data_IF_459530435121
#
_entry.id   IF_459530435121
#
_cell.length_a   1.000
_cell.length_b   1.000
_cell.length_c   1.000
_cell.angle_alpha   90.00
_cell.angle_beta   90.00
_cell.angle_gamma   90.00
#
_symmetry.space_group_name_H-M   'P 1'
#
loop_
_entity.id
_entity.type
_entity.pdbx_description
1 polymer ?
#
# COMPACT_ATOMS: atom_id res chain seq x y z
N UNK A 1 -81.45 -11.52 -9.09
CA UNK A 1 -80.55 -11.60 -7.92
C UNK A 1 -79.35 -10.85 -8.90
N UNK A 2 -78.95 -9.53 -8.84
CA UNK A 2 -77.20 -9.10 -9.26
C UNK A 2 -77.84 -7.84 -8.35
N UNK A 3 -77.00 -7.65 -7.15
CA UNK A 3 -76.63 -6.77 -6.22
C UNK A 3 -75.13 -6.55 -6.37
N UNK A 4 -75.50 -5.17 -7.43
CA UNK A 4 -73.90 -4.49 -7.91
C UNK A 4 -73.55 -3.23 -6.54
N UNK A 5 -72.68 -3.52 -5.73
CA UNK A 5 -72.36 -2.32 -4.87
C UNK A 5 -71.67 -1.08 -5.56
N UNK A 6 -72.78 -0.38 -5.45
CA UNK A 6 -72.50 1.23 -5.52
C UNK A 6 -71.39 1.84 -4.61
N UNK A 7 -70.45 2.59 -5.14
CA UNK A 7 -69.61 3.21 -4.42
C UNK A 7 -70.08 4.20 -3.63
N UNK A 8 -69.43 4.41 -2.24
CA UNK A 8 -70.20 5.83 -1.59
C UNK A 8 -69.71 6.95 -1.88
N UNK A 9 -70.63 7.77 -2.03
CA UNK A 9 -70.79 9.25 -2.68
C UNK A 9 -69.85 9.76 -1.37
N UNK A 10 -68.98 9.71 -1.21
CA UNK A 10 -68.17 10.78 -0.41
C UNK A 10 -67.02 11.41 -0.82
N UNK A 11 -67.16 12.21 -1.90
CA UNK A 11 -65.94 13.70 -2.58
C UNK A 11 -65.91 14.73 -1.83
N UNK A 12 -65.35 14.42 -0.46
CA UNK A 12 -64.68 15.50 0.94
C UNK A 12 -63.57 14.87 1.72
N UNK A 13 -62.83 14.15 0.40
CA UNK A 13 -61.39 13.81 1.71
C UNK A 13 -60.24 14.56 1.00
N UNK A 14 -60.59 16.11 1.64
CA UNK A 14 -59.26 16.96 1.52
C UNK A 14 -58.01 15.76 1.34
N UNK A 15 -56.88 15.71 0.64
CA UNK A 15 -56.18 15.27 1.35
C UNK A 15 -55.34 15.98 2.09
N UNK A 16 -54.71 15.21 2.98
CA UNK A 16 -54.07 15.71 4.30
C UNK A 16 -52.88 16.83 3.64
N UNK A 17 -53.00 18.10 4.10
CA UNK A 17 -52.08 18.88 3.83
C UNK A 17 -50.77 19.08 4.39
N UNK A 18 -49.59 19.04 3.20
CA UNK A 18 -48.53 18.66 3.85
C UNK A 18 -48.16 19.64 4.72
N UNK A 19 -47.57 19.65 6.39
CA UNK A 19 -46.94 20.14 6.94
C UNK A 19 -45.98 21.21 6.44
N UNK A 20 -46.53 22.65 5.83
CA UNK A 20 -45.33 23.68 5.56
C UNK A 20 -43.75 24.06 6.14
N UNK A 21 -42.34 23.52 5.59
CA UNK A 21 -41.51 23.55 6.47
C UNK A 21 -41.34 24.74 6.48
N UNK A 22 -41.44 25.61 7.54
CA UNK A 22 -40.94 27.32 8.06
C UNK A 22 -39.26 27.15 8.12
N UNK A 23 -38.58 26.36 8.40
CA UNK A 23 -37.00 26.22 8.43
C UNK A 23 -36.79 26.57 7.07
N UNK A 24 -35.35 27.01 7.53
CA UNK A 24 -34.29 27.26 6.05
C UNK A 24 -34.11 26.28 5.54
N UNK A 25 -34.48 26.70 3.73
CA UNK A 25 -34.25 25.78 3.05
C UNK A 25 -32.89 26.01 2.07
N UNK A 26 -32.36 24.82 1.52
CA UNK A 26 -31.15 24.92 0.66
C UNK A 26 -31.44 23.97 -0.17
N UNK A 27 -30.65 24.36 -1.03
CA UNK A 27 -30.96 23.69 -2.98
C UNK A 27 -30.57 22.32 -2.45
N UNK A 28 -30.63 21.28 -3.17
CA UNK A 28 -30.50 20.13 -3.21
C UNK A 28 -29.10 20.05 -4.09
N UNK A 29 -29.03 20.52 -5.21
CA UNK A 29 -28.22 21.00 -5.78
C UNK A 29 -26.78 21.00 -5.28
N UNK A 30 -26.87 22.54 -4.35
CA UNK A 30 -25.93 22.68 -3.67
C UNK A 30 -25.51 22.21 -2.30
N UNK A 31 -26.29 21.42 -1.89
CA UNK A 31 -25.91 20.69 -0.43
C UNK A 31 -24.84 19.69 -0.88
N UNK A 32 -25.47 18.65 -2.03
CA UNK A 32 -24.80 17.82 -2.82
C UNK A 32 -23.59 18.18 -3.24
N UNK A 33 -23.43 19.30 -3.72
CA UNK A 33 -22.19 20.03 -4.48
C UNK A 33 -21.35 20.17 -3.41
N UNK A 34 -21.85 20.70 -2.27
CA UNK A 34 -20.74 21.03 -0.79
C UNK A 34 -20.26 19.94 -0.32
N UNK A 35 -21.40 19.31 0.14
CA UNK A 35 -21.23 17.55 1.13
C UNK A 35 -20.28 16.82 0.37
N UNK A 36 -20.37 16.65 -1.28
CA UNK A 36 -19.47 15.88 -2.24
C UNK A 36 -18.30 16.44 -2.14
N UNK A 37 -17.90 17.77 -2.54
CA UNK A 37 -16.35 18.23 -2.57
C UNK A 37 -15.81 17.99 -1.11
N UNK A 38 -16.64 18.18 0.67
CA UNK A 38 -15.64 18.26 1.28
C UNK A 38 -15.24 17.01 1.56
N UNK A 39 -16.14 15.80 1.08
CA UNK A 39 -15.89 14.79 1.62
C UNK A 39 -14.77 13.87 0.65
N UNK A 40 -14.91 14.27 -0.68
CA UNK A 40 -13.58 14.23 -1.71
C UNK A 40 -12.54 14.84 -1.36
N UNK A 41 -12.45 15.85 -0.99
CA UNK A 41 -10.68 16.41 -0.67
C UNK A 41 -10.61 16.47 1.14
N UNK A 42 -11.49 15.83 1.65
CA UNK A 42 -10.90 14.81 2.96
C UNK A 42 -10.63 13.57 2.85
N UNK A 43 -10.93 12.85 1.77
CA UNK A 43 -10.40 11.65 1.26
C UNK A 43 -8.91 11.56 0.50
N UNK A 44 -9.45 12.22 -0.47
CA UNK A 44 -7.86 12.62 -0.97
C UNK A 44 -6.56 13.33 -0.31
N UNK A 45 -7.04 14.42 0.67
CA UNK A 45 -5.97 14.92 1.46
C UNK A 45 -5.47 14.15 2.72
N UNK A 46 -6.67 13.92 3.55
CA UNK A 46 -6.04 13.18 4.31
C UNK A 46 -6.47 11.78 4.75
N UNK A 47 -6.30 11.09 3.88
CA UNK A 47 -7.04 9.66 4.21
C UNK A 47 -6.12 8.83 2.59
N UNK A 48 -6.53 9.02 1.80
CA UNK A 48 -5.95 7.92 0.26
C UNK A 48 -4.65 8.22 0.29
N UNK A 49 -3.92 9.66 -0.36
CA UNK A 49 -3.15 9.68 -1.45
C UNK A 49 -1.91 10.30 -0.47
N UNK A 50 -0.39 9.74 -0.24
CA UNK A 50 0.54 9.98 0.29
C UNK A 50 0.99 11.48 0.13
N UNK A 51 1.94 11.89 0.89
CA UNK A 51 2.65 13.35 1.03
C UNK A 51 3.67 12.63 0.05
N UNK A 52 3.96 13.07 -0.82
CA UNK A 52 5.55 12.86 -1.29
C UNK A 52 6.45 13.36 -0.76
N UNK A 53 6.66 14.09 0.27
CA UNK A 53 8.02 14.58 0.94
C UNK A 53 8.27 13.41 1.72
N UNK A 54 7.56 12.57 2.40
CA UNK A 54 7.85 11.48 3.73
C UNK A 54 7.26 10.21 2.92
N UNK A 55 6.02 9.94 1.63
CA UNK A 55 5.62 8.87 1.52
C UNK A 55 4.93 8.14 2.35
N UNK A 56 4.32 8.98 3.57
CA UNK A 56 3.12 8.39 4.44
C UNK A 56 1.56 9.15 4.06
N UNK A 57 1.00 8.39 4.53
CA UNK A 57 -0.62 8.33 4.63
C UNK A 57 -0.63 9.26 6.01
N UNK A 58 -1.11 9.67 6.32
CA UNK A 58 -1.62 10.42 7.77
C UNK A 58 -1.78 9.61 8.95
N UNK A 59 -2.44 8.25 8.83
CA UNK A 59 -2.53 7.02 9.48
C UNK A 59 -1.23 6.55 9.54
N UNK A 60 -0.31 6.22 8.81
CA UNK A 60 1.02 5.99 8.93
C UNK A 60 1.78 6.77 9.86
N UNK A 61 1.49 7.77 9.17
CA UNK A 61 2.72 9.21 9.93
C UNK A 61 2.43 9.22 11.45
N UNK A 62 0.88 9.40 11.59
CA UNK A 62 0.31 9.11 13.40
C UNK A 62 0.86 8.22 13.58
N UNK A 63 0.81 7.07 13.27
CA UNK A 63 1.24 5.71 14.34
C UNK A 63 2.49 6.08 14.19
N UNK A 64 3.60 6.00 14.23
CA UNK A 64 5.12 6.47 13.78
C UNK A 64 4.95 7.61 14.70
N UNK A 65 4.59 8.15 14.96
CA UNK A 65 4.65 9.78 15.69
C UNK A 65 4.16 9.33 17.17
N UNK A 66 3.43 8.52 17.57
CA UNK A 66 2.31 8.15 18.46
C UNK A 66 3.85 7.14 19.42
N UNK A 67 4.33 6.36 18.29
CA UNK A 67 5.42 5.74 19.28
C UNK A 67 6.90 5.87 19.28
N UNK A 68 7.27 7.25 18.17
CA UNK A 68 7.99 8.20 19.12
C UNK A 68 7.94 8.99 20.63
N UNK A 69 6.93 9.69 20.79
CA UNK A 69 6.57 10.18 22.14
C UNK A 69 6.45 9.34 22.96
N UNK A 70 6.33 8.33 22.95
CA UNK A 70 6.32 7.06 23.87
C UNK A 70 7.05 6.38 23.88
N UNK A 71 8.11 6.87 23.23
CA UNK A 71 9.66 6.18 23.43
C UNK A 71 9.82 4.38 22.84
N UNK A 72 9.23 4.49 22.11
CA UNK A 72 8.66 2.91 21.46
C UNK A 72 9.78 2.51 20.36
N UNK A 73 10.86 3.20 20.45
CA UNK A 73 11.83 3.05 19.62
C UNK A 73 12.72 1.15 19.15
N UNK A 74 13.49 1.31 18.21
CA UNK A 74 13.92 -0.08 18.09
C UNK A 74 14.97 -0.74 19.24
N UNK A 75 15.59 0.14 19.79
CA UNK A 75 16.56 -0.49 20.99
C UNK A 75 15.69 -0.35 21.63
N UNK A 76 14.46 -0.39 22.48
CA UNK A 76 13.74 -0.88 23.44
C UNK A 76 13.05 -1.73 23.20
N UNK A 77 12.52 -2.71 24.53
CA UNK A 77 12.04 -3.89 24.52
C UNK A 77 10.49 -3.49 23.83
N UNK A 78 9.91 -4.96 23.27
CA UNK A 78 8.47 -4.79 22.20
C UNK A 78 7.13 -4.14 23.21
N UNK A 79 6.47 -3.39 22.84
CA UNK A 79 5.32 -3.42 23.29
C UNK A 79 3.71 -3.93 22.70
N UNK A 80 2.70 -4.30 23.74
CA UNK A 80 1.20 -4.47 22.92
C UNK A 80 1.03 -3.58 21.80
N UNK A 81 0.63 -4.18 20.70
CA UNK A 81 0.22 -3.38 19.84
C UNK A 81 -1.12 -2.63 20.55
N UNK A 82 -2.07 -2.99 21.00
CA UNK A 82 -2.80 -2.45 21.72
C UNK A 82 -2.31 -0.73 22.26
N UNK A 83 -1.46 -0.87 22.67
CA UNK A 83 -0.91 0.32 23.40
C UNK A 83 -0.72 1.34 22.40
N UNK A 84 0.35 1.55 21.40
CA UNK A 84 0.33 2.19 20.08
C UNK A 84 -0.97 2.34 19.62
N UNK A 85 -1.67 1.62 19.28
CA UNK A 85 -3.06 2.03 18.44
C UNK A 85 -3.59 2.84 19.78
N UNK A 86 -3.61 3.41 20.54
CA UNK A 86 -4.77 3.30 21.65
C UNK A 86 -4.10 4.64 21.68
N UNK A 87 -2.43 5.00 21.73
CA UNK A 87 -2.35 6.21 21.87
C UNK A 87 -2.49 6.96 20.39
N UNK A 88 -2.26 6.43 19.73
CA UNK A 88 -2.54 7.23 18.23
C UNK A 88 -4.06 7.25 17.86
N UNK A 89 -4.54 6.58 18.43
CA UNK A 89 -6.46 6.75 18.35
C UNK A 89 -6.44 7.97 19.43
N UNK A 90 -6.31 7.68 20.61
CA UNK A 90 -6.63 8.80 21.48
C UNK A 90 -5.69 10.09 21.54
N UNK A 91 -4.92 10.06 20.76
CA UNK A 91 -4.60 11.50 20.32
C UNK A 91 -4.49 12.33 19.06
N UNK A 92 -4.32 11.47 17.78
CA UNK A 92 -4.17 12.11 16.64
C UNK A 92 -5.19 11.72 15.38
N UNK A 93 -5.44 10.31 15.35
CA UNK A 93 -6.24 9.96 14.43
C UNK A 93 -7.92 9.25 15.06
N UNK A 94 -8.36 10.38 14.69
CA UNK A 94 -10.08 9.94 15.21
C UNK A 94 -10.73 9.03 14.10
N UNK A 95 -10.51 8.10 14.34
CA UNK A 95 -10.95 6.56 13.55
C UNK A 95 -10.60 5.37 14.30
N UNK A 96 -11.51 4.40 13.71
CA UNK A 96 -11.66 3.05 14.11
C UNK A 96 -10.18 2.34 14.78
N UNK A 97 -10.00 1.63 16.32
CA UNK A 97 -8.84 1.03 16.50
C UNK A 97 -8.19 -0.04 15.34
N UNK A 98 -9.57 -0.58 14.93
CA UNK A 98 -8.73 -2.05 13.58
C UNK A 98 -8.27 -1.82 12.43
N UNK A 99 -8.67 -0.07 12.15
CA UNK A 99 -7.85 0.59 10.58
C UNK A 99 -6.87 0.80 11.16
N UNK A 100 -6.63 1.48 12.22
CA UNK A 100 -5.05 1.90 13.19
C UNK A 100 -4.33 0.47 13.04
N UNK A 101 -4.51 -0.31 13.50
CA UNK A 101 -3.75 -2.09 13.72
C UNK A 101 -3.99 -2.53 12.34
N UNK A 102 -4.42 -2.40 11.47
CA UNK A 102 -4.09 -3.24 9.72
C UNK A 102 -3.18 -2.39 9.79
N UNK A 103 -3.07 -0.88 9.52
CA UNK A 103 -1.72 -0.55 9.02
C UNK A 103 -0.78 -0.17 9.89
N UNK A 104 -0.65 -0.35 11.54
CA UNK A 104 0.27 -0.83 12.01
C UNK A 104 0.94 -2.34 11.79
N UNK A 105 0.13 -3.48 11.55
CA UNK A 105 0.69 -4.80 10.86
C UNK A 105 1.18 -4.47 9.83
N UNK A 106 0.88 -3.97 8.67
CA UNK A 106 1.05 -3.96 7.41
C UNK A 106 2.74 -2.89 7.52
N UNK A 107 2.73 -2.02 8.11
CA UNK A 107 4.62 -1.36 8.48
C UNK A 107 5.49 -2.48 8.71
N UNK A 108 4.88 -3.76 9.68
CA UNK A 108 5.83 -4.66 9.94
C UNK A 108 6.58 -6.45 9.03
N UNK A 109 5.40 -5.76 8.28
CA UNK A 109 4.94 -7.44 7.42
C UNK A 109 6.29 -7.14 5.83
N UNK A 110 6.74 -7.93 6.10
CA UNK A 110 8.24 -8.28 5.00
C UNK A 110 7.89 -8.19 3.93
N UNK A 111 6.66 -9.25 3.39
CA UNK A 111 6.24 -9.33 2.40
C UNK A 111 5.11 -8.52 2.11
N UNK A 112 5.01 -7.12 2.42
CA UNK A 112 4.29 -6.12 1.67
C UNK A 112 5.04 -4.92 1.98
N UNK A 113 6.21 -4.63 2.31
CA UNK A 113 6.88 -3.48 2.68
C UNK A 113 8.61 -3.45 2.35
N UNK A 114 9.25 -3.08 1.57
CA UNK A 114 10.44 -3.49 0.82
C UNK A 114 11.39 -3.35 2.04
N UNK A 115 11.35 -2.42 2.97
CA UNK A 115 11.89 -1.65 4.07
C UNK A 115 10.77 -1.26 5.16
N UNK A 116 10.62 -2.01 5.94
CA UNK A 116 9.70 -2.22 7.19
C UNK A 116 10.38 -0.96 8.07
N UNK A 117 8.92 -0.38 8.45
CA UNK A 117 9.12 0.40 9.48
C UNK A 117 9.03 0.37 10.95
N UNK A 118 8.20 -1.06 10.79
CA UNK A 118 7.84 -1.52 12.27
C UNK A 118 8.55 -3.00 12.36
N UNK A 119 8.90 -3.49 14.22
CA UNK A 119 9.50 -4.77 13.95
C UNK A 119 8.41 -5.07 14.65
N UNK A 120 7.28 -6.32 14.37
CA UNK A 120 6.44 -7.02 15.62
C UNK A 120 6.56 -8.54 15.72
N UNK A 121 6.45 -8.82 17.26
CA UNK A 121 6.31 -10.07 18.02
C UNK A 121 5.16 -10.89 18.05
N UNK A 122 4.87 -11.99 17.28
CA UNK A 122 3.46 -12.59 16.84
C UNK A 122 3.34 -13.10 16.01
N UNK A 123 2.11 -13.45 15.71
CA UNK A 123 0.95 -13.58 14.25
C UNK A 123 1.09 -12.52 13.45
N UNK A 124 1.70 -11.25 12.67
CA UNK A 124 1.17 -10.51 11.90
C UNK A 124 1.13 -10.79 10.62
N UNK A 125 0.15 -12.21 10.49
CA UNK A 125 -0.18 -12.30 9.09
C UNK A 125 0.75 -13.08 8.40
N UNK A 126 0.41 -13.98 7.07
CA UNK A 126 1.56 -14.51 6.56
C UNK A 126 0.51 -14.17 4.89
N UNK A 127 1.88 -14.69 3.72
CA UNK A 127 1.12 -14.64 2.21
C UNK A 127 0.23 -15.63 1.58
N UNK A 128 -0.10 -16.32 2.53
CA UNK A 128 -1.38 -16.90 2.61
C UNK A 128 -2.91 -16.36 2.45
N UNK A 129 -2.43 -15.31 3.32
CA UNK A 129 -3.71 -14.32 3.82
C UNK A 129 -4.30 -14.36 5.00
N UNK A 130 -3.63 -15.12 5.58
CA UNK A 130 -4.25 -15.42 7.02
C UNK A 130 -3.96 -13.87 7.90
N UNK A 131 -5.11 -13.76 7.94
CA UNK A 131 -5.12 -12.61 9.36
C UNK A 131 -4.12 -12.13 10.48
N UNK A 132 -3.77 -10.95 10.80
CA UNK A 132 -2.91 -11.04 12.13
C UNK A 132 -3.35 -11.83 13.49
N UNK A 133 -2.97 -11.90 14.07
CA UNK A 133 -3.36 -12.24 15.58
C UNK A 133 -4.03 -10.50 16.14
N UNK A 134 -5.21 -10.93 17.05
CA UNK A 134 -5.58 -9.87 17.25
C UNK A 134 -4.38 -8.54 18.47
N UNK A 135 -4.53 -7.55 17.88
CA UNK A 135 -3.66 -6.09 18.98
C UNK A 135 -2.82 -6.73 20.53
N UNK A 136 -4.27 -7.35 21.19
CA UNK A 136 -4.01 -7.90 22.74
C UNK A 136 -3.30 -8.88 22.68
N UNK A 137 -2.61 -9.25 21.42
CA UNK A 137 -1.50 -10.88 21.68
C UNK A 137 -0.31 -10.44 20.87
N UNK A 138 -0.49 -9.43 19.89
CA UNK A 138 0.83 -9.60 19.10
C UNK A 138 1.77 -7.81 20.23
N UNK A 139 2.83 -7.67 19.56
CA UNK A 139 3.96 -6.64 20.40
C UNK A 139 4.71 -5.96 19.19
N UNK A 140 5.21 -4.98 19.07
CA UNK A 140 5.50 -4.27 18.03
C UNK A 140 6.56 -3.31 19.12
N UNK A 141 7.75 -2.28 18.29
CA UNK A 141 8.49 -1.34 18.21
C UNK A 141 8.38 -0.75 16.89
N UNK A 142 9.07 0.09 17.12
CA UNK A 142 9.46 0.69 15.61
C UNK A 142 11.31 -0.22 15.24
N UNK A 143 11.42 -0.41 14.04
CA UNK A 143 12.14 -0.99 13.38
C UNK A 143 13.82 0.23 13.22
N UNK A 144 14.93 0.17 12.87
CA UNK A 144 16.12 0.92 12.60
C UNK A 144 15.34 2.02 11.73
N UNK A 145 14.83 1.68 10.34
CA UNK A 145 14.08 2.70 9.29
C UNK A 145 13.64 4.10 9.79
N UNK A 146 12.07 2.98 10.88
CA UNK A 146 11.85 4.31 11.18
C UNK A 146 12.41 6.01 11.52
N UNK A 147 13.76 5.11 12.26
CA UNK A 147 14.66 5.93 13.48
C UNK A 147 15.00 7.82 12.60
N UNK A 148 14.70 7.08 10.71
CA UNK A 148 15.53 7.79 10.28
C UNK A 148 14.71 8.40 9.17
N UNK A 149 13.25 8.57 9.82
CA UNK A 149 12.27 9.12 9.34
C UNK A 149 11.96 10.29 9.91
N UNK A 150 11.84 10.22 11.55
CA UNK A 150 11.35 10.68 13.06
C UNK A 150 12.51 11.61 13.22
N UNK A 151 13.81 11.12 12.58
CA UNK A 151 15.22 12.12 13.03
C UNK A 151 14.63 13.17 13.10
N UNK A 152 15.51 14.27 14.29
CA UNK A 152 15.56 15.59 14.32
C UNK A 152 14.14 16.28 14.57
N UNK A 153 13.12 15.30 14.88
CA UNK A 153 12.09 15.98 14.69
C UNK A 153 11.41 16.97 15.61
N UNK A 154 12.18 16.65 17.02
CA UNK A 154 12.12 17.71 18.19
C UNK A 154 13.10 19.30 17.59
N UNK A 155 13.38 19.21 16.48
CA UNK A 155 14.86 20.78 16.47
C UNK A 155 13.74 21.47 15.45
N UNK A 156 12.41 21.79 15.28
CA UNK A 156 11.52 22.78 14.68
C UNK A 156 11.50 22.40 12.77
N UNK A 157 11.98 21.10 12.84
CA UNK A 157 12.40 20.97 11.16
C UNK A 157 11.06 20.81 10.09
N UNK A 158 10.01 20.58 10.95
CA UNK A 158 8.57 20.25 10.12
C UNK A 158 7.66 21.34 10.58
N UNK A 159 6.67 21.81 10.07
CA UNK A 159 5.41 22.18 10.75
C UNK A 159 4.48 20.99 11.22
N UNK A 160 4.00 21.65 12.39
CA UNK A 160 3.17 20.96 13.38
C UNK A 160 1.47 21.80 13.41
N UNK A 161 1.12 20.80 13.23
CA UNK A 161 -0.93 21.64 13.32
C UNK A 161 -1.44 20.95 14.53
N UNK A 162 -2.50 21.31 15.05
CA UNK A 162 -3.69 21.20 15.95
C UNK A 162 -4.04 19.49 15.96
N UNK A 163 -4.45 18.99 16.89
CA UNK A 163 -5.14 17.66 16.33
C UNK A 163 -6.09 18.22 16.50
N UNK A 164 -6.97 16.40 16.24
CA UNK A 164 -8.39 16.55 15.95
C UNK A 164 -9.19 17.91 16.81
N UNK A 165 -8.85 17.78 17.89
CA UNK A 165 -9.30 17.81 19.48
C UNK A 165 -8.99 19.25 19.89
N UNK A 166 -7.60 20.15 19.71
CA UNK A 166 -6.64 20.86 20.00
C UNK A 166 -6.14 20.88 21.05
N UNK A 167 -5.70 19.91 21.41
CA UNK A 167 -5.37 19.32 22.84
C UNK A 167 -3.80 19.25 22.69
N UNK A 168 -3.59 18.65 21.50
CA UNK A 168 -2.20 18.12 21.16
C UNK A 168 -2.12 18.71 19.82
N UNK A 169 -0.23 18.03 19.57
CA UNK A 169 0.07 18.71 18.22
C UNK A 169 0.92 17.78 17.36
N UNK A 170 0.47 17.85 16.26
CA UNK A 170 0.85 16.86 15.18
C UNK A 170 1.65 16.98 14.46
N UNK A 171 2.82 16.30 13.36
CA UNK A 171 3.55 16.78 12.37
C UNK A 171 2.70 16.35 11.13
N UNK A 172 2.78 17.76 10.32
CA UNK A 172 2.31 17.55 8.78
C UNK A 172 2.95 16.43 7.99
N UNK A 173 4.27 16.52 8.13
CA UNK A 173 5.20 15.47 7.53
C UNK A 173 6.35 15.16 8.47
N UNK A 174 6.72 14.30 8.62
CA UNK A 174 7.60 13.80 9.03
C UNK A 174 9.44 14.67 8.24
N UNK A 175 10.38 14.41 9.08
CA UNK A 175 11.43 14.74 8.77
C UNK A 175 11.96 14.14 7.89
N UNK A 176 11.87 12.71 7.49
CA UNK A 176 12.53 11.76 6.34
C UNK A 176 13.42 11.77 5.58
N UNK A 177 14.78 11.28 6.75
CA UNK A 177 15.92 11.17 5.75
C UNK A 177 16.42 10.22 4.90
N UNK A 178 15.47 9.28 4.16
CA UNK A 178 15.49 8.59 2.87
C UNK A 178 14.15 9.24 2.55
N UNK A 179 14.06 8.62 1.08
CA UNK A 179 12.91 8.72 0.01
C UNK A 179 11.91 7.53 -0.29
N UNK A 180 11.35 7.71 1.71
CA UNK A 180 10.78 6.74 1.53
C UNK A 180 9.32 6.01 0.57
N UNK A 181 8.94 7.40 -0.06
CA UNK A 181 7.66 6.94 -0.96
C UNK A 181 8.41 5.65 -1.77
N UNK A 182 9.58 6.50 -2.52
CA UNK A 182 9.64 5.16 -3.87
C UNK A 182 10.53 3.73 -3.36
N UNK A 183 11.02 3.67 -1.99
CA UNK A 183 11.43 2.56 -1.41
C UNK A 183 10.57 1.65 -0.80
N UNK A 184 9.33 1.91 -0.11
CA UNK A 184 8.49 1.23 0.04
C UNK A 184 7.43 1.32 -0.98
N UNK A 185 7.19 2.29 -1.85
CA UNK A 185 6.06 2.68 -2.40
C UNK A 185 4.72 3.35 -1.67
N UNK A 186 3.55 3.54 -2.56
CA UNK A 186 2.06 3.54 -1.81
C UNK A 186 1.61 3.19 -3.07
N UNK A 187 -0.11 2.87 -2.33
CA UNK A 187 -1.09 1.95 -2.64
C UNK A 187 -2.32 2.91 -1.97
N UNK A 188 -3.33 3.60 -2.99
CA UNK A 188 -4.57 4.31 -2.41
C UNK A 188 -5.55 4.49 -3.40
N UNK A 189 -7.12 4.43 -2.80
CA UNK A 189 -7.88 4.95 -4.00
C UNK A 189 -8.93 6.34 -3.06
N UNK A 190 -8.92 7.06 -3.80
CA UNK A 190 -10.02 8.44 -3.44
C UNK A 190 -10.77 8.61 -4.34
N UNK A 191 -11.42 9.36 -4.01
CA UNK A 191 -12.64 10.58 -4.92
C UNK A 191 -11.66 10.50 -6.37
N UNK A 192 -12.56 10.19 -7.18
CA UNK A 192 -12.24 10.23 -8.72
C UNK A 192 -10.51 9.91 -9.01
N UNK A 193 -9.74 9.19 -8.66
CA UNK A 193 -8.57 9.24 -8.14
C UNK A 193 -7.72 8.22 -7.40
N UNK A 194 -6.84 7.13 -8.23
CA UNK A 194 -5.94 6.45 -7.47
C UNK A 194 -4.34 6.38 -7.73
N UNK A 195 -3.74 5.76 -6.48
CA UNK A 195 -1.85 5.92 -6.43
C UNK A 195 -1.81 4.65 -6.71
N UNK A 196 -0.42 4.06 -7.10
CA UNK A 196 0.06 2.80 -6.81
C UNK A 196 1.26 3.05 -7.40
N UNK A 197 2.63 3.64 -6.39
CA UNK A 197 3.51 3.27 -6.55
C UNK A 197 4.61 2.11 -6.20
N UNK A 198 5.16 1.62 -7.22
CA UNK A 198 5.65 -0.12 -6.69
C UNK A 198 7.11 0.59 -5.79
N UNK A 199 7.25 -0.38 -5.01
CA UNK A 199 8.60 -0.21 -3.79
C UNK A 199 9.92 -0.08 -4.88
N UNK A 200 11.10 0.57 -4.38
CA UNK A 200 12.13 -0.28 -4.87
C UNK A 200 13.44 0.19 -3.88
N UNK A 201 14.34 -0.35 -4.30
CA UNK A 201 15.71 -0.90 -3.54
C UNK A 201 16.10 0.36 -2.66
N UNK A 202 16.54 0.35 -1.82
CA UNK A 202 17.24 1.52 -1.17
C UNK A 202 18.03 2.01 -1.55
N UNK A 203 19.23 1.56 -1.53
CA UNK A 203 20.68 1.84 -2.47
C UNK A 203 20.80 2.59 -3.81
N UNK A 204 19.76 1.92 -4.27
CA UNK A 204 19.42 2.51 -6.04
C UNK A 204 18.82 3.72 -5.99
N UNK A 205 17.83 4.10 -5.09
CA UNK A 205 17.12 4.85 -4.99
C UNK A 205 18.13 6.51 -3.89
N UNK A 206 19.01 5.76 -3.28
CA UNK A 206 19.98 6.76 -2.70
C UNK A 206 20.80 7.46 -4.02
N UNK A 207 21.39 6.34 -4.49
CA UNK A 207 22.42 6.49 -5.12
C UNK A 207 21.82 7.58 -6.29
N UNK A 208 20.39 7.64 -7.10
CA UNK A 208 19.61 8.10 -8.02
C UNK A 208 19.63 9.78 -7.50
N UNK A 209 19.30 9.91 -6.01
CA UNK A 209 19.26 11.08 -5.58
C UNK A 209 20.61 11.79 -5.61
N UNK A 210 21.31 11.11 -4.66
CA UNK A 210 22.79 11.93 -4.58
C UNK A 210 23.58 12.21 -6.19
N UNK A 211 23.36 11.21 -7.15
CA UNK A 211 23.31 11.38 -8.56
C UNK A 211 22.55 12.82 -9.47
N UNK A 212 21.42 13.50 -8.51
CA UNK A 212 20.72 13.72 -8.78
C UNK A 212 21.10 15.52 -8.16
N UNK A 213 21.42 15.35 -6.98
CA UNK A 213 22.21 16.38 -6.02
C UNK A 213 23.88 16.93 -6.87
N UNK A 214 24.71 16.12 -7.08
CA UNK A 214 25.53 16.42 -8.04
C UNK A 214 25.44 16.85 -9.21
N UNK A 215 24.74 16.78 -10.25
CA UNK A 215 23.70 16.94 -11.44
C UNK A 215 22.44 17.45 -11.76
N UNK A 216 22.06 18.42 -10.94
CA UNK A 216 20.35 19.01 -11.03
C UNK A 216 19.95 18.72 -12.47
N UNK A 217 20.80 18.69 -13.33
CA UNK A 217 20.19 18.87 -14.94
C UNK A 217 19.62 17.36 -15.53
N UNK A 218 20.29 16.22 -14.33
CA UNK A 218 20.39 14.88 -14.56
C UNK A 218 19.03 14.45 -15.79
N UNK A 219 18.97 14.06 -16.53
CA UNK A 219 17.40 13.75 -17.54
C UNK A 219 17.20 12.35 -16.46
N UNK A 220 15.38 11.98 -16.53
CA UNK A 220 14.91 10.89 -15.86
C UNK A 220 15.55 9.64 -17.07
N UNK A 221 15.57 9.81 -17.85
CA UNK A 221 16.64 8.84 -18.87
C UNK A 221 18.04 7.97 -17.87
N UNK A 222 18.56 9.01 -17.51
CA UNK A 222 20.07 8.83 -16.65
C UNK A 222 19.49 8.36 -15.45
N UNK A 223 18.66 8.92 -15.17
CA UNK A 223 18.31 8.34 -13.46
C UNK A 223 17.87 7.22 -13.73
N UNK A 224 16.88 6.18 -14.69
CA UNK A 224 16.45 5.21 -15.23
C UNK A 224 17.96 3.84 -14.85
N UNK A 225 19.22 4.44 -15.13
CA UNK A 225 20.50 3.68 -14.98
C UNK A 225 20.61 3.30 -13.59
N UNK A 226 20.04 4.36 -12.69
CA UNK A 226 20.49 3.81 -11.34
C UNK A 226 19.34 3.09 -10.59
N UNK A 227 17.86 3.43 -11.32
CA UNK A 227 16.72 2.72 -10.63
C UNK A 227 16.03 2.14 -12.00
N UNK A 228 16.74 0.87 -12.62
CA UNK A 228 16.65 0.31 -13.91
C UNK A 228 15.06 -0.41 -13.36
N UNK A 229 14.32 -0.67 -12.70
CA UNK A 229 12.84 -0.99 -12.71
C UNK A 229 12.39 -1.01 -10.65
N UNK A 230 11.50 -1.22 -10.48
CA UNK A 230 11.01 -1.39 -9.13
C UNK A 230 12.03 -2.84 -8.45
N UNK A 231 11.72 -3.02 -7.18
CA UNK A 231 12.33 -4.01 -6.38
C UNK A 231 11.11 -4.67 -5.41
N UNK A 232 10.73 -5.20 -5.55
CA UNK A 232 9.23 -6.28 -4.89
C UNK A 232 10.01 -6.59 -3.86
N UNK A 233 8.98 -6.96 -2.35
CA UNK A 233 9.69 -7.46 -1.38
C UNK A 233 9.39 -8.71 -1.66
N UNK A 234 8.25 -9.62 -2.17
CA UNK A 234 8.31 -11.17 -2.65
C UNK A 234 9.29 -11.42 -3.84
N UNK A 235 10.00 -10.44 -4.22
CA UNK A 235 10.82 -11.09 -5.34
C UNK A 235 10.02 -11.20 -6.60
N UNK A 236 10.52 -12.17 -7.36
CA UNK A 236 9.85 -12.57 -8.45
C UNK A 236 10.59 -12.05 -9.97
N UNK A 237 10.62 -12.38 -10.89
CA UNK A 237 11.23 -11.51 -12.49
C UNK A 237 10.56 -10.68 -12.68
N UNK A 238 10.87 -9.35 -13.41
CA UNK A 238 10.45 -8.47 -13.71
C UNK A 238 10.71 -8.92 -15.61
N UNK A 239 9.33 -8.99 -16.12
CA UNK A 239 9.82 -9.23 -17.65
C UNK A 239 9.29 -7.55 -18.29
N UNK A 240 11.13 -7.52 -19.10
CA UNK A 240 11.16 -6.36 -19.91
C UNK A 240 10.85 -5.00 -18.62
N UNK A 241 12.13 -3.72 -19.56
CA UNK A 241 11.67 -2.86 -18.64
C UNK A 241 11.05 -2.01 -19.00
N UNK A 242 10.11 -1.75 -20.46
CA UNK A 242 9.69 -0.71 -21.29
C UNK A 242 7.96 -0.27 -20.08
N UNK A 243 7.76 -1.12 -19.02
CA UNK A 243 7.12 -0.97 -18.21
C UNK A 243 6.77 0.20 -17.31
N UNK A 244 8.46 0.11 -16.73
CA UNK A 244 8.85 0.46 -15.70
C UNK A 244 9.64 1.85 -16.25
N UNK A 245 10.04 1.85 -17.24
CA UNK A 245 10.64 2.91 -18.19
C UNK A 245 9.14 4.28 -18.28
N UNK A 246 8.19 3.83 -18.16
CA UNK A 246 6.81 4.22 -18.71
C UNK A 246 6.54 4.76 -17.63
N UNK A 247 6.54 4.42 -16.67
CA UNK A 247 6.05 4.67 -15.24
C UNK A 247 6.85 5.79 -15.06
N UNK A 248 8.13 5.65 -14.99
CA UNK A 248 9.14 6.17 -14.75
C UNK A 248 8.91 8.22 -15.53
N UNK A 249 9.00 7.43 -16.66
CA UNK A 249 9.10 9.08 -17.52
C UNK A 249 7.31 9.88 -17.89
N UNK A 250 6.65 9.09 -17.30
CA UNK A 250 5.11 9.49 -17.98
C UNK A 250 4.32 9.20 -16.63
N UNK A 251 4.78 8.91 -15.41
CA UNK A 251 3.88 8.37 -14.52
C UNK A 251 3.46 7.30 -14.60
N UNK A 252 2.86 6.66 -15.30
CA UNK A 252 1.95 5.57 -15.91
C UNK A 252 2.92 4.57 -16.37
N UNK A 253 2.15 3.07 -16.05
CA UNK A 253 2.80 1.98 -16.86
C UNK A 253 2.66 0.73 -16.16
N UNK A 254 2.53 0.07 -16.83
CA UNK A 254 2.92 -1.71 -16.32
C UNK A 254 4.13 -2.88 -16.61
N UNK A 255 4.36 -3.17 -15.29
CA UNK A 255 5.23 -3.71 -14.67
C UNK A 255 4.56 -5.33 -15.05
N UNK A 256 5.40 -6.06 -16.18
CA UNK A 256 5.02 -7.28 -15.51
C UNK A 256 6.03 -8.44 -14.80
N UNK A 257 5.22 -8.77 -13.56
CA UNK A 257 6.28 -9.60 -12.94
C UNK A 257 5.67 -11.20 -12.75
N UNK A 258 6.88 -12.27 -12.70
CA UNK A 258 6.50 -13.28 -13.48
C UNK A 258 7.11 -14.13 -11.43
N UNK A 259 6.24 -15.17 -11.26
CA UNK A 259 7.02 -15.78 -10.38
C UNK A 259 9.02 -16.40 -10.75
N UNK A 260 9.32 -17.01 -9.82
CA UNK A 260 10.59 -17.19 -10.15
C UNK A 260 10.64 -19.07 -9.48
N UNK A 261 10.80 -19.51 -10.88
CA UNK A 261 10.38 -21.29 -11.22
C UNK A 261 11.89 -21.63 -11.78
N UNK A 262 12.39 -23.56 -11.02
CA UNK A 262 13.15 -24.08 -11.34
C UNK A 262 12.24 -25.40 -11.05
N UNK A 263 12.69 -26.46 -12.34
CA UNK A 263 12.34 -27.48 -12.49
C UNK A 263 13.14 -28.85 -12.04
N UNK A 264 12.45 -29.62 -11.22
CA UNK A 264 13.55 -30.42 -10.03
C UNK A 264 12.62 -31.89 -10.58
N UNK A 265 14.46 -32.46 -10.74
CA UNK A 265 13.74 -34.00 -10.49
C UNK A 265 13.33 -34.86 -9.61
N UNK A 266 12.33 -35.14 -9.26
CA UNK A 266 11.47 -35.30 -7.67
C UNK A 266 11.79 -37.06 -7.81
N UNK A 267 12.06 -38.07 -8.86
CA UNK A 267 11.94 -39.42 -8.76
C UNK A 267 12.31 -39.48 -10.58
N UNK A 268 12.80 -40.75 -10.58
CA UNK A 268 13.30 -41.31 -11.59
C UNK A 268 12.12 -41.01 -13.04
N UNK A 269 11.77 -40.13 -13.81
CA UNK A 269 11.19 -39.82 -14.89
C UNK A 269 9.94 -38.93 -14.38
N UNK A 270 10.43 -38.30 -13.14
CA UNK A 270 8.92 -37.55 -12.61
C UNK A 270 9.38 -36.15 -12.13
N UNK A 271 9.20 -35.13 -12.73
CA UNK A 271 9.66 -33.89 -12.90
C UNK A 271 8.54 -32.99 -11.79
N UNK A 272 9.20 -31.72 -11.09
CA UNK A 272 8.28 -30.82 -10.64
C UNK A 272 8.92 -29.16 -10.87
N UNK A 273 7.96 -28.50 -10.75
CA UNK A 273 8.08 -26.75 -11.02
C UNK A 273 8.47 -26.59 -9.64
N UNK A 274 9.18 -26.31 -9.51
CA UNK A 274 8.85 -25.49 -7.76
C UNK A 274 9.36 -23.92 -8.62
N UNK A 275 8.07 -23.47 -7.23
CA UNK A 275 8.50 -21.83 -7.35
C UNK A 275 9.04 -21.52 -6.20
N UNK A 276 9.69 -20.15 -6.08
CA UNK A 276 10.67 -19.71 -4.99
C UNK A 276 10.44 -18.28 -4.64
N UNK A 277 9.46 -17.77 -5.31
CA UNK A 277 9.22 -16.67 -5.26
C UNK A 277 8.10 -16.41 -6.20
N UNK A 278 6.99 -15.40 -5.49
CA UNK A 278 6.00 -15.54 -6.00
C UNK A 278 5.84 -14.10 -6.65
N UNK A 279 4.77 -13.07 -7.29
CA UNK A 279 4.55 -11.71 -7.52
C UNK A 279 3.87 -11.04 -6.31
N UNK A 280 4.34 -9.42 -6.71
CA UNK A 280 4.15 -8.99 -5.32
C UNK A 280 2.62 -9.28 -5.37
N UNK A 281 1.55 -8.96 -4.02
CA UNK A 281 0.48 -9.05 -4.04
C UNK A 281 -0.28 -9.59 -4.19
N UNK A 282 0.13 -11.20 -4.71
CA UNK A 282 -0.54 -12.17 -5.04
C UNK A 282 -0.48 -13.29 -3.38
N UNK A 283 -1.97 -13.48 -3.27
CA UNK A 283 -2.18 -14.64 -2.27
C UNK A 283 -1.64 -15.52 -2.49
N UNK A 284 -0.71 -16.56 -1.44
CA UNK A 284 -0.19 -17.55 -2.08
C UNK A 284 -1.16 -19.10 -2.08
N UNK A 285 -1.99 -18.60 -0.90
CA UNK A 285 -2.82 -19.73 -0.58
C UNK A 285 -4.14 -19.67 -2.01
N UNK A 286 -4.23 -19.16 -2.79
CA UNK A 286 -5.38 -18.82 -3.56
C UNK A 286 -4.75 -19.05 -4.64
N UNK A 287 -3.42 -18.48 -4.84
CA UNK A 287 -2.83 -19.07 -6.37
C UNK A 287 -2.92 -20.35 -6.38
N UNK A 288 -2.72 -21.15 -5.47
CA UNK A 288 -2.41 -22.89 -5.33
C UNK A 288 -3.70 -23.12 -5.48
N UNK A 289 -5.09 -22.60 -4.92
CA UNK A 289 -6.33 -22.93 -5.19
C UNK A 289 -6.64 -23.23 -6.29
N UNK A 290 -6.09 -21.93 -7.07
CA UNK A 290 -6.36 -21.80 -8.61
C UNK A 290 -5.59 -22.62 -9.47
N UNK A 291 -4.74 -22.97 -8.93
CA UNK A 291 -3.79 -23.79 -9.99
C UNK A 291 -4.88 -25.37 -10.18
N UNK A 292 -5.51 -25.62 -8.72
CA UNK A 292 -5.85 -26.76 -8.52
C UNK A 292 -7.15 -26.88 -8.80
N UNK A 293 -7.73 -25.90 -9.30
CA UNK A 293 -9.17 -25.85 -9.89
C UNK A 293 -8.91 -25.59 -11.47
N UNK A 294 -7.72 -25.13 -11.97
CA UNK A 294 -8.08 -25.49 -13.43
C UNK A 294 -7.11 -26.67 -13.63
N UNK A 295 -6.61 -27.60 -13.35
CA UNK A 295 -6.06 -29.28 -13.49
C UNK A 295 -7.49 -29.86 -12.88
N UNK A 296 -8.16 -29.66 -12.47
CA UNK A 296 -9.61 -29.82 -12.02
C UNK A 296 -10.46 -29.86 -13.04
N UNK A 297 -10.83 -28.49 -13.93
CA UNK A 297 -11.54 -28.58 -14.91
C UNK A 297 -11.00 -29.14 -16.45
N UNK A 298 -9.59 -29.50 -16.35
CA UNK A 298 -8.56 -29.93 -17.52
C UNK A 298 -8.56 -28.65 -18.09
N UNK A 299 -8.38 -27.41 -17.65
CA UNK A 299 -7.78 -26.30 -18.37
C UNK A 299 -6.01 -26.40 -18.76
N UNK A 300 -5.52 -26.83 -17.45
CA UNK A 300 -4.16 -27.49 -17.68
C UNK A 300 -4.05 -28.80 -17.58
N UNK A 301 -3.39 -29.50 -18.31
CA UNK A 301 -3.25 -30.99 -18.45
C UNK A 301 -1.64 -30.99 -17.97
N UNK A 302 -1.06 -32.29 -17.66
CA UNK A 302 -0.12 -32.62 -17.28
C UNK A 302 0.36 -32.19 -15.79
N UNK A 303 -0.49 -31.99 -14.73
CA UNK A 303 -0.13 -32.03 -13.58
C UNK A 303 -0.83 -32.50 -11.96
N UNK A 304 -0.01 -33.72 -11.43
CA UNK A 304 -0.46 -34.70 -11.14
C UNK A 304 -0.72 -34.23 -9.48
N UNK A 305 -0.49 -33.07 -9.06
CA UNK A 305 -0.47 -32.73 -8.28
C UNK A 305 0.14 -31.13 -7.66
N UNK A 306 -0.39 -30.49 -6.43
CA UNK A 306 0.21 -29.08 -6.09
C UNK A 306 0.36 -29.23 -4.75
N UNK A 307 1.40 -29.02 -4.22
CA UNK A 307 1.81 -29.10 -2.41
C UNK A 307 2.39 -27.76 -1.97
N UNK A 308 2.56 -27.11 -0.64
CA UNK A 308 3.05 -26.01 -0.16
C UNK A 308 3.59 -26.66 0.11
N UNK A 309 5.55 -26.32 0.45
CA UNK A 309 6.11 -26.82 1.25
C UNK A 309 6.99 -25.42 1.85
N UNK A 310 6.45 -24.43 1.64
CA UNK A 310 6.91 -23.20 1.99
C UNK A 310 7.11 -23.43 4.11
N UNK A 311 8.14 -22.67 4.24
CA UNK A 311 8.60 -22.62 5.55
C UNK A 311 8.82 -21.44 6.08
N UNK A 312 9.76 -20.78 7.35
CA UNK A 312 10.05 -19.56 7.57
C UNK A 312 11.27 -18.94 7.15
N UNK A 313 11.87 -20.38 5.99
CA UNK A 313 13.09 -19.40 5.55
C UNK A 313 12.69 -19.01 3.76
N UNK A 314 11.85 -19.84 3.44
CA UNK A 314 11.06 -19.28 1.95
C UNK A 314 10.31 -19.80 1.42
N UNK A 315 9.82 -19.40 0.38
CA UNK A 315 8.41 -19.54 -0.19
C UNK A 315 8.79 -21.17 -1.13
N UNK A 316 8.55 -22.07 -1.05
CA UNK A 316 8.61 -23.59 -2.00
C UNK A 316 7.12 -24.36 -2.02
N UNK A 317 6.52 -23.86 -3.34
CA UNK A 317 5.75 -24.32 -3.67
C UNK A 317 5.52 -25.80 -4.78
N UNK A 318 5.36 -26.64 -4.98
CA UNK A 318 5.57 -27.79 -5.64
C UNK A 318 4.71 -28.03 -6.68
N UNK A 319 4.50 -27.75 -7.85
CA UNK A 319 3.45 -28.51 -9.10
C UNK A 319 4.26 -29.97 -9.16
N UNK A 320 3.74 -31.08 -8.68
CA UNK A 320 4.61 -32.54 -9.76
C UNK A 320 4.04 -32.52 -10.86
N UNK A 321 4.45 -33.16 -11.71
CA UNK A 321 3.87 -33.36 -13.53
C UNK A 321 3.94 -34.96 -12.96
N UNK A 322 2.61 -35.09 -13.99
CA UNK A 322 2.81 -36.37 -14.42
C UNK A 322 4.02 -36.79 -15.54
N UNK A 323 4.07 -38.21 -15.80
CA UNK A 323 5.47 -38.69 -16.47
C UNK A 323 5.91 -38.41 -17.91
N UNK A 324 4.52 -38.44 -18.62
CA UNK A 324 4.39 -37.67 -19.84
C UNK A 324 4.25 -36.43 -20.53
N UNK A 325 4.50 -35.41 -19.19
CA UNK A 325 4.48 -33.59 -19.17
C UNK A 325 5.50 -33.69 -19.51
N UNK A 326 5.56 -32.11 -20.56
CA UNK A 326 6.79 -31.69 -20.77
C UNK A 326 6.28 -30.47 -20.03
N UNK A 327 8.13 -29.80 -18.87
CA UNK A 327 7.76 -29.41 -17.75
C UNK A 327 7.74 -27.45 -18.93
N UNK A 328 7.83 -27.38 -19.84
CA UNK A 328 8.13 -26.03 -20.37
C UNK A 328 6.28 -25.74 -20.77
N UNK A 329 5.88 -26.49 -21.69
CA UNK A 329 4.40 -26.34 -21.79
C UNK A 329 3.44 -26.70 -20.74
N UNK A 330 3.84 -27.21 -19.60
CA UNK A 330 3.08 -26.72 -18.17
C UNK A 330 3.23 -25.42 -17.24
N UNK A 331 4.70 -25.01 -17.55
CA UNK A 331 5.40 -23.93 -17.31
C UNK A 331 4.17 -22.49 -17.67
N UNK A 332 4.32 -22.66 -18.60
CA UNK A 332 3.66 -21.64 -19.66
C UNK A 332 2.30 -21.33 -19.78
N UNK A 333 1.63 -22.97 -19.41
CA UNK A 333 0.01 -22.56 -19.25
C UNK A 333 -0.03 -22.16 -18.00
N UNK A 334 0.69 -22.64 -16.73
CA UNK A 334 0.41 -21.90 -15.40
C UNK A 334 0.94 -20.59 -15.23
N UNK A 335 1.73 -19.94 -15.99
CA UNK A 335 2.00 -18.32 -16.22
C UNK A 335 1.08 -17.85 -17.25
N UNK A 336 0.10 -18.15 -18.06
CA UNK A 336 -0.34 -17.66 -18.80
C UNK A 336 -2.11 -17.75 -18.28
N UNK A 337 -2.63 -18.61 -16.99
CA UNK A 337 -3.75 -18.91 -16.37
C UNK A 337 -4.17 -18.46 -15.07
N UNK A 338 -2.56 -18.54 -14.71
CA UNK A 338 -2.75 -18.24 -12.64
C UNK A 338 -2.07 -17.28 -12.53
N UNK A 339 -2.22 -16.71 -11.40
CA UNK A 339 -1.52 -15.48 -10.95
C UNK A 339 -0.04 -15.70 -10.52
N UNK A 340 0.29 -16.53 -11.33
CA UNK A 340 2.52 -17.38 -11.33
C UNK A 340 2.97 -15.62 -12.16
N UNK A 341 1.82 -15.59 -12.95
CA UNK A 341 2.34 -14.10 -13.96
C UNK A 341 1.34 -13.15 -13.73
N UNK A 342 1.63 -11.54 -13.09
CA UNK A 342 0.66 -10.69 -12.97
C UNK A 342 1.30 -9.49 -13.68
N UNK A 343 0.33 -8.34 -13.59
CA UNK A 343 1.16 -7.10 -13.65
C UNK A 343 0.45 -6.27 -12.61
N UNK A 344 1.93 -5.47 -12.41
CA UNK A 344 1.70 -4.17 -11.47
C UNK A 344 1.25 -2.95 -12.68
N UNK A 345 -0.05 -2.28 -12.34
CA UNK A 345 -0.32 -1.37 -13.21
C UNK A 345 0.48 -0.03 -12.03
N UNK A 346 1.52 0.62 -12.47
CA UNK A 346 1.90 1.66 -11.41
C UNK A 346 1.20 3.04 -12.37
N UNK A 347 0.60 3.75 -11.11
CA UNK A 347 0.10 5.36 -11.31
C UNK A 347 1.13 5.81 -10.43
N UNK A 348 1.92 6.60 -10.46
CA UNK A 348 2.55 7.87 -9.92
C UNK A 348 2.23 8.82 -9.38
N UNK A 349 0.82 8.54 -8.25
CA UNK A 349 0.43 10.68 -7.95
C UNK A 349 0.33 9.97 -6.62
N UNK A 350 0.58 11.25 -5.93
CA UNK A 350 0.94 11.78 -4.77
C UNK A 350 0.82 13.27 -4.33
N UNK A 351 0.69 13.35 -3.29
CA UNK A 351 0.22 15.12 -2.89
C UNK A 351 1.63 15.95 -2.76
N UNK A 352 1.79 16.81 -3.81
CA UNK A 352 2.76 17.55 -3.68
C UNK A 352 2.27 19.28 -3.48
N UNK A 353 2.54 19.58 -1.94
CA UNK A 353 2.11 20.53 -1.26
C UNK A 353 0.48 20.63 -1.29
N UNK A 354 0.20 19.50 -1.06
CA UNK A 354 -1.38 19.79 -0.59
C UNK A 354 -1.97 19.19 -1.97
N UNK A 355 -1.62 19.14 -3.37
CA UNK A 355 -2.34 18.91 -4.94
C UNK A 355 -1.82 17.15 -5.15
N UNK A 356 -3.10 16.61 -5.07
CA UNK A 356 -2.75 15.52 -6.15
C UNK A 356 -2.26 15.64 -7.33
N UNK A 357 -0.91 15.35 -7.57
CA UNK A 357 0.11 15.24 -8.71
C UNK A 357 0.27 14.11 -9.28
N UNK A 358 0.28 13.46 -10.59
CA UNK A 358 0.84 12.46 -11.33
C UNK A 358 2.50 12.91 -11.74
N UNK A 359 3.73 12.30 -11.43
CA UNK A 359 4.92 12.78 -11.23
C UNK A 359 5.81 11.46 -11.54
N UNK A 360 6.92 12.36 -12.60
CA UNK A 360 7.79 11.33 -13.36
C UNK A 360 8.74 11.05 -12.13
N UNK A 361 9.98 9.88 -12.19
CA UNK A 361 10.31 9.86 -11.07
C UNK A 361 11.51 10.93 -10.84
N UNK A 362 11.99 11.65 -11.67
CA UNK A 362 12.82 12.99 -11.75
C UNK A 362 12.31 13.38 -10.48
N UNK A 363 10.77 13.78 -10.69
CA UNK A 363 10.12 14.72 -10.04
C UNK A 363 9.89 14.57 -8.39
N UNK A 364 9.83 12.88 -8.38
CA UNK A 364 9.83 12.66 -7.11
C UNK A 364 11.12 12.92 -6.12
N UNK A 365 12.39 12.61 -7.00
CA UNK A 365 13.45 12.78 -6.44
C UNK A 365 13.93 14.19 -5.96
N UNK A 366 13.54 15.18 -6.98
CA UNK A 366 13.87 16.94 -6.92
C UNK A 366 12.87 17.09 -5.57
N UNK A 367 11.26 16.65 -5.62
CA UNK A 367 10.50 17.33 -4.56
C UNK A 367 11.30 16.38 -2.97
N UNK A 368 11.86 15.29 -3.13
CA UNK A 368 12.63 15.08 -1.37
C UNK A 368 13.87 15.86 -1.69
N UNK A 369 14.60 16.04 -2.16
CA UNK A 369 15.69 16.89 -2.05
C UNK A 369 15.59 18.35 -2.00
N UNK A 370 14.62 19.08 -2.31
CA UNK A 370 13.95 20.11 -2.49
C UNK A 370 13.42 20.29 -0.69
N UNK A 371 12.58 19.09 -0.18
CA UNK A 371 11.92 19.41 1.18
C UNK A 371 13.33 18.65 2.15
N UNK A 372 13.93 18.13 1.67
CA UNK A 372 15.38 17.74 2.56
C UNK A 372 15.91 19.01 2.96
N UNK A 373 16.70 20.02 1.61
CA UNK A 373 17.01 21.54 2.17
C UNK A 373 16.39 22.36 2.98
N UNK A 374 14.98 22.02 2.52
CA UNK A 374 13.93 22.63 3.91
C UNK A 374 14.85 22.28 5.09
N UNK A 375 14.63 21.17 5.35
CA UNK A 375 14.62 20.64 6.73
C UNK A 375 16.04 20.50 7.24
N UNK A 376 16.96 20.40 6.40
CA UNK A 376 18.75 21.00 6.78
C UNK A 376 18.97 22.51 7.27
N UNK A 377 18.27 23.70 6.51
CA UNK A 377 18.03 24.89 6.72
C UNK A 377 17.68 25.20 7.98
N UNK A 378 16.06 24.57 8.63
CA UNK A 378 15.56 24.37 10.11
C UNK A 378 16.18 23.72 10.93
N UNK A 379 16.70 23.06 10.74
CA UNK A 379 17.32 22.66 11.71
C UNK A 379 18.81 23.25 12.17
N UNK A 380 19.38 23.94 11.08
CA UNK A 380 20.51 24.75 10.58
C UNK A 380 20.47 26.03 12.07
N UNK A 381 19.42 26.39 11.81
CA UNK A 381 19.03 27.76 12.28
C UNK A 381 18.41 27.41 13.90
N UNK A 382 17.90 26.19 14.32
CA UNK A 382 18.00 25.99 15.89
C UNK A 382 18.76 25.74 16.28
N UNK A 383 20.00 25.13 15.89
CA UNK A 383 21.31 24.89 16.49
C UNK A 383 21.97 26.05 16.35
#
# INVERSE_FOLDING_TARGET
MSDTPEPPENMDETPPERPIYHGPTISIEEEMKTSYLDYAMSVIVSRAIPDLRDGLKPVHRRILFAMHESGNTHDKPYRKSARPVGDTMGKYHPHGDSAIYDALVRMAQPFSMSLPLLDGQGNFGSMDGDNPAAMRYTEVRMDKPAAALLADIEKETVDFQDNYDGKDREPTVLPARFPNMLVNGAGGIAVGMATNIPPHNLGEVVDATLALIDDPDLSTERLIEYIPAPDFPTGGVILGRSGARKAYLEGRGSVIIRAKTRIEEIRKDRYAIVLDEIPYQVNKASMIEKIADLVRDKKIEGISGVQDESDRVGVRVVVELKRDATPDVVLNQLFRFTPMQTSFGCNMLALNGGRPETLTLRRFLTAFIDFREDVVARRTAYL
#
